data_IF_835380924431
#
_entry.id   IF_835380924431
#
_cell.length_a   1.000
_cell.length_b   1.000
_cell.length_c   1.000
_cell.angle_alpha   90.00
_cell.angle_beta   90.00
_cell.angle_gamma   90.00
#
_symmetry.space_group_name_H-M   'P 1'
#
loop_
_entity.id
_entity.type
_entity.pdbx_description
1 polymer ?
#
# COMPACT_ATOMS: atom_id res chain seq x y z
N UNK A 1 -9.10 0.05 -8.90
CA UNK A 1 -8.19 0.35 -7.32
C UNK A 1 -8.79 0.07 -6.68
N UNK A 2 -8.36 -0.43 -6.02
CA UNK A 2 -8.21 -1.32 -4.25
C UNK A 2 -8.04 -0.05 -3.28
N UNK A 3 -8.64 0.73 -2.16
CA UNK A 3 -8.54 1.32 -1.53
C UNK A 3 -8.96 1.29 0.05
N UNK A 4 -8.13 1.55 0.61
CA UNK A 4 -8.68 0.95 2.38
C UNK A 4 -9.20 2.50 3.56
N UNK A 5 -9.87 2.35 4.09
CA UNK A 5 -10.35 4.00 4.49
C UNK A 5 -8.94 4.44 5.23
N UNK A 6 -7.89 3.80 5.25
CA UNK A 6 -6.34 4.47 5.90
C UNK A 6 -5.29 5.11 4.47
N UNK A 7 -6.01 4.65 3.42
CA UNK A 7 -5.71 4.63 2.24
C UNK A 7 -5.67 5.71 1.31
N UNK A 8 -4.91 7.18 1.61
CA UNK A 8 -5.18 8.57 0.64
C UNK A 8 -4.02 8.54 -0.64
N UNK A 9 -5.33 8.13 -1.46
CA UNK A 9 -4.33 7.99 -2.84
C UNK A 9 -4.13 9.89 -3.84
N UNK A 10 -2.99 9.80 -3.92
CA UNK A 10 -3.04 11.41 -4.38
C UNK A 10 -2.13 11.15 -5.91
N UNK A 11 -2.50 12.18 -6.98
CA UNK A 11 -1.91 12.44 -8.07
C UNK A 11 -0.59 12.99 -7.48
N UNK A 12 0.31 12.75 -8.41
CA UNK A 12 1.67 13.74 -8.61
C UNK A 12 2.61 14.60 -8.19
N UNK A 13 1.28 15.24 -8.58
CA UNK A 13 1.34 17.22 -8.10
C UNK A 13 0.39 17.71 -7.65
N UNK A 14 -0.40 18.48 -7.14
CA UNK A 14 -1.37 19.03 -6.16
C UNK A 14 -2.14 19.92 -7.35
N UNK A 15 -1.65 20.15 -8.42
CA UNK A 15 -1.98 20.99 -9.60
C UNK A 15 -3.12 20.38 -10.50
N UNK A 16 -3.69 18.95 -10.40
CA UNK A 16 -4.39 18.54 -10.77
C UNK A 16 -5.22 17.29 -9.96
N UNK A 17 -6.30 16.70 -10.34
CA UNK A 17 -7.47 15.44 -9.35
C UNK A 17 -5.99 14.19 -9.77
N UNK A 18 -6.56 13.45 -8.58
CA UNK A 18 -6.26 12.00 -9.54
C UNK A 18 -6.82 11.67 -10.92
N UNK A 19 -7.81 11.72 -10.56
CA UNK A 19 -8.68 11.10 -11.87
C UNK A 19 -8.29 12.02 -13.10
N UNK A 20 -7.97 13.30 -13.07
CA UNK A 20 -7.37 14.08 -14.56
C UNK A 20 -5.32 13.17 -14.70
N UNK A 21 -4.80 13.06 -13.89
CA UNK A 21 -3.75 12.35 -13.92
C UNK A 21 -3.86 10.65 -13.97
N UNK A 22 -4.64 10.02 -13.92
CA UNK A 22 -5.13 9.15 -14.60
C UNK A 22 -5.50 9.03 -15.87
N UNK A 23 -6.02 10.13 -16.13
CA UNK A 23 -6.48 10.03 -17.68
C UNK A 23 -5.54 10.65 -18.66
N UNK A 24 -4.30 11.41 -18.14
CA UNK A 24 -3.46 11.89 -18.61
C UNK A 24 -2.54 10.28 -18.99
N UNK A 25 -1.82 9.40 -17.99
CA UNK A 25 -1.50 8.53 -17.74
C UNK A 25 -2.09 7.41 -18.89
N UNK A 26 -3.59 7.09 -18.90
CA UNK A 26 -3.74 6.66 -20.25
C UNK A 26 -3.93 6.95 -21.32
N UNK A 27 -3.98 8.30 -21.80
CA UNK A 27 -3.84 8.74 -22.80
C UNK A 27 -1.99 8.85 -23.47
N UNK A 28 -0.98 8.62 -22.33
CA UNK A 28 0.54 8.60 -22.59
C UNK A 28 0.30 7.20 -23.11
N UNK A 29 -0.44 6.18 -22.93
CA UNK A 29 -0.72 4.82 -23.13
C UNK A 29 0.07 3.83 -22.40
N UNK A 30 0.60 4.43 -20.68
CA UNK A 30 0.21 3.42 -19.93
C UNK A 30 -0.50 2.80 -19.29
N UNK A 31 -0.49 1.85 -18.65
CA UNK A 31 -1.94 1.14 -18.26
C UNK A 31 -1.80 0.03 -16.46
N UNK A 32 -0.60 0.74 -15.97
CA UNK A 32 -0.42 0.22 -14.44
C UNK A 32 0.26 1.64 -14.24
N UNK A 33 -0.04 2.19 -12.84
CA UNK A 33 0.52 3.07 -11.87
C UNK A 33 0.95 2.64 -10.69
N UNK A 34 2.19 2.91 -10.21
CA UNK A 34 2.97 3.10 -8.80
C UNK A 34 2.42 3.74 -7.92
N UNK A 35 2.34 3.34 -6.28
CA UNK A 35 2.18 4.35 -5.84
C UNK A 35 3.74 4.85 -4.93
N UNK A 36 4.35 5.27 -4.33
CA UNK A 36 5.36 5.96 -3.53
C UNK A 36 4.62 5.68 -2.12
N UNK A 37 4.98 4.92 -1.06
CA UNK A 37 3.79 4.79 0.39
C UNK A 37 4.53 6.28 1.06
N UNK A 38 3.85 7.23 1.77
CA UNK A 38 4.15 7.62 3.17
C UNK A 38 3.22 6.95 4.25
N UNK A 39 4.01 6.71 4.87
CA UNK A 39 3.33 5.63 6.23
C UNK A 39 3.66 6.96 7.59
N UNK A 40 1.94 7.36 7.55
CA UNK A 40 1.87 8.21 8.29
C UNK A 40 1.52 7.34 9.99
N UNK A 41 2.26 8.13 11.15
CA UNK A 41 2.50 7.34 12.80
C UNK A 41 2.37 8.28 13.58
N UNK A 42 1.69 8.17 14.55
CA UNK A 42 1.77 9.05 15.76
C UNK A 42 2.83 8.53 16.63
N UNK A 43 3.60 9.97 16.93
CA UNK A 43 4.84 9.98 17.40
C UNK A 43 4.81 10.05 18.97
N UNK A 44 5.89 9.55 19.73
CA UNK A 44 6.11 9.76 21.28
C UNK A 44 5.86 10.84 21.80
N UNK A 45 5.91 12.17 21.44
CA UNK A 45 5.08 13.30 21.64
C UNK A 45 3.77 13.77 20.88
N UNK A 46 3.18 13.00 20.48
CA UNK A 46 1.85 13.35 20.11
C UNK A 46 1.11 11.66 20.15
N UNK A 47 0.88 11.03 20.97
CA UNK A 47 0.55 9.78 20.98
C UNK A 47 -1.01 8.98 20.43
N UNK A 48 -1.27 9.74 20.47
CA UNK A 48 -3.26 10.11 20.35
C UNK A 48 -4.06 11.24 19.06
N UNK A 49 -4.45 10.21 17.98
CA UNK A 49 -4.88 11.14 17.08
C UNK A 49 -5.99 9.57 16.33
N UNK A 50 -7.20 9.23 17.95
CA UNK A 50 -7.75 8.80 17.13
C UNK A 50 -9.45 9.54 17.56
N UNK A 51 -9.21 10.07 16.29
CA UNK A 51 -10.46 11.48 15.80
C UNK A 51 -10.75 11.55 14.45
N UNK A 52 -12.19 11.97 14.24
CA UNK A 52 -12.45 12.21 12.78
C UNK A 52 -10.97 13.03 11.87
N UNK A 53 -10.71 14.19 12.41
CA UNK A 53 -9.69 14.93 11.95
C UNK A 53 -8.18 14.85 11.80
N UNK A 54 -8.25 12.92 12.05
CA UNK A 54 -6.60 12.85 12.26
C UNK A 54 -6.20 13.38 11.36
N UNK A 55 -6.11 13.46 10.36
CA UNK A 55 -5.34 14.12 9.02
C UNK A 55 -4.62 15.40 9.21
N UNK A 56 -5.44 16.21 10.27
CA UNK A 56 -4.90 17.62 10.60
C UNK A 56 -3.98 17.58 11.78
N UNK A 57 -3.88 16.43 12.49
CA UNK A 57 -2.97 16.37 13.78
C UNK A 57 -1.60 15.66 13.13
N UNK A 58 -1.90 14.39 12.64
CA UNK A 58 -0.81 13.23 12.17
C UNK A 58 -0.15 14.06 11.18
N UNK A 59 0.76 14.63 11.33
CA UNK A 59 1.90 15.23 10.35
C UNK A 59 3.04 14.85 10.62
N UNK A 60 3.29 13.56 11.03
CA UNK A 60 4.45 12.75 10.90
C UNK A 60 4.67 11.50 10.00
N UNK A 61 5.46 11.66 8.94
CA UNK A 61 5.79 10.65 8.18
C UNK A 61 6.86 10.05 7.91
N UNK A 62 7.13 9.10 7.01
CA UNK A 62 8.38 8.50 6.84
C UNK A 62 8.09 7.56 4.85
N UNK A 63 8.69 7.79 4.19
CA UNK A 63 8.70 6.95 2.73
C UNK A 63 8.52 5.51 3.22
N UNK A 64 7.75 4.64 2.77
CA UNK A 64 8.12 3.09 2.73
C UNK A 64 7.97 2.38 1.65
N UNK A 65 8.96 1.96 1.37
CA UNK A 65 9.44 0.96 0.10
C UNK A 65 10.17 0.10 0.06
N UNK A 66 10.27 -1.00 0.51
CA UNK A 66 11.35 -2.01 0.48
C UNK A 66 12.08 -2.57 -0.87
N UNK A 67 10.91 -2.23 -2.01
CA UNK A 67 11.14 -2.75 -2.77
C UNK A 67 10.66 -1.81 -4.10
N UNK A 68 11.10 -1.74 -5.22
CA UNK A 68 10.55 -0.59 -6.59
C UNK A 68 10.22 -1.71 -7.23
N UNK A 69 9.10 -1.87 -7.75
CA UNK A 69 7.97 -1.11 -7.52
C UNK A 69 7.67 -1.91 -6.37
N UNK A 70 6.72 -1.02 -5.19
CA UNK A 70 6.12 -1.72 -4.20
C UNK A 70 4.46 -1.82 -4.19
N UNK A 71 4.03 -0.59 -4.76
CA UNK A 71 2.56 -0.29 -4.73
C UNK A 71 2.20 -0.14 -6.21
N UNK A 72 2.15 -1.07 -7.04
CA UNK A 72 1.77 -1.11 -8.58
C UNK A 72 0.63 -1.55 -8.94
N UNK A 73 -0.79 -0.81 -7.91
CA UNK A 73 -1.92 -1.70 -7.53
C UNK A 73 -3.33 -0.85 -7.76
N UNK A 74 -2.41 0.05 -9.02
CA UNK A 74 -3.71 0.70 -9.79
C UNK A 74 -3.33 0.50 -11.71
N UNK A 75 -4.38 -0.59 -12.43
CA UNK A 75 -4.22 -0.82 -13.92
C UNK A 75 -5.56 -0.40 -14.69
N UNK A 76 -5.49 -0.34 -16.00
CA UNK A 76 -5.96 -0.28 -16.01
C UNK A 76 -7.40 -1.70 -17.01
N UNK A 77 -8.30 -1.86 -16.68
CA UNK A 77 -9.36 -2.81 -16.81
C UNK A 77 -8.67 -3.33 -18.46
N UNK A 78 -8.50 -4.99 -18.07
CA UNK A 78 -7.53 -5.66 -19.40
C UNK A 78 -9.04 -5.82 -20.01
N UNK A 79 -9.28 -5.57 -21.45
CA UNK A 79 -10.18 -6.73 -22.22
C UNK A 79 -10.37 -7.86 -21.77
N UNK A 80 -11.28 -8.88 -21.63
CA UNK A 80 -11.33 -9.94 -21.72
C UNK A 80 -11.44 -10.59 -22.91
N UNK A 81 -10.11 -10.74 -23.28
CA UNK A 81 -9.80 -11.46 -24.42
C UNK A 81 -9.79 -12.93 -24.08
N UNK A 82 -10.78 -13.99 -25.27
CA UNK A 82 -10.69 -15.28 -24.98
C UNK A 82 -8.97 -15.53 -25.65
N UNK A 83 -8.54 -16.31 -24.40
CA UNK A 83 -7.03 -17.00 -24.90
C UNK A 83 -6.99 -17.95 -25.77
N UNK A 84 -7.85 -18.53 -25.97
CA UNK A 84 -7.90 -20.15 -26.69
C UNK A 84 -8.37 -21.60 -25.34
N UNK A 85 -8.49 -22.69 -26.10
CA UNK A 85 -9.33 -23.56 -25.42
C UNK A 85 -7.38 -24.37 -24.47
N UNK A 86 -6.00 -23.95 -24.97
CA UNK A 86 -5.13 -24.30 -24.00
C UNK A 86 -4.93 -23.58 -22.61
N UNK A 87 -4.93 -22.20 -22.51
CA UNK A 87 -5.12 -21.33 -21.69
C UNK A 87 -6.18 -21.49 -20.71
N UNK A 88 -7.17 -22.26 -21.32
CA UNK A 88 -8.48 -22.44 -20.42
C UNK A 88 -8.54 -23.22 -19.49
N UNK A 89 -7.86 -24.50 -19.82
CA UNK A 89 -7.23 -25.86 -19.53
C UNK A 89 -6.24 -25.96 -18.59
N UNK A 90 -5.04 -25.13 -18.90
CA UNK A 90 -4.38 -24.53 -17.97
C UNK A 90 -4.61 -23.60 -16.45
N UNK A 91 -5.21 -22.90 -16.63
CA UNK A 91 -6.06 -21.96 -16.00
C UNK A 91 -6.94 -23.13 -15.27
N UNK A 92 -7.76 -24.41 -15.04
CA UNK A 92 -8.32 -24.84 -14.97
C UNK A 92 -7.74 -25.95 -14.07
N UNK A 93 -6.51 -26.66 -14.59
CA UNK A 93 -6.13 -27.25 -13.91
C UNK A 93 -5.02 -26.75 -12.37
N UNK A 94 -4.38 -25.46 -13.11
CA UNK A 94 -3.66 -24.34 -11.93
C UNK A 94 -4.43 -24.25 -10.70
N UNK A 95 -5.45 -23.80 -11.32
CA UNK A 95 -6.22 -22.04 -10.31
C UNK A 95 -7.45 -22.98 -10.00
N UNK A 96 -7.97 -24.22 -10.32
CA UNK A 96 -9.82 -25.02 -10.33
C UNK A 96 -10.84 -23.70 -10.25
N UNK A 97 -10.35 -22.64 -11.51
CA UNK A 97 -10.96 -21.52 -11.99
C UNK A 97 -11.53 -21.80 -12.88
N UNK A 98 -12.90 -22.03 -13.21
CA UNK A 98 -13.94 -21.58 -14.80
C UNK A 98 -13.76 -20.22 -15.23
N UNK A 99 -13.05 -19.47 -16.09
CA UNK A 99 -12.95 -18.37 -16.47
C UNK A 99 -11.63 -17.80 -17.21
N UNK A 100 -11.30 -16.69 -17.95
CA UNK A 100 -10.28 -16.17 -18.41
C UNK A 100 -8.63 -16.31 -17.09
N UNK A 101 -7.76 -15.98 -17.47
CA UNK A 101 -6.90 -15.46 -16.15
C UNK A 101 -7.11 -14.63 -15.53
N UNK A 102 -7.36 -14.72 -14.47
CA UNK A 102 -7.73 -14.01 -13.34
C UNK A 102 -5.59 -12.89 -13.38
N UNK A 103 -6.22 -11.40 -13.40
CA UNK A 103 -5.32 -10.30 -13.13
C UNK A 103 -4.50 -11.10 -11.55
N UNK A 104 -3.52 -11.88 -11.63
CA UNK A 104 -2.79 -12.41 -10.08
C UNK A 104 -2.67 -11.08 -8.93
N UNK A 105 -3.42 -11.16 -8.23
CA UNK A 105 -3.13 -9.91 -7.04
C UNK A 105 -2.80 -10.71 -5.82
N UNK A 106 -3.33 -11.62 -5.74
CA UNK A 106 -3.31 -12.91 -4.51
C UNK A 106 -1.40 -13.43 -4.03
N UNK A 107 -0.70 -13.12 -5.11
CA UNK A 107 0.45 -13.50 -4.65
C UNK A 107 1.60 -12.47 -3.98
N UNK A 108 1.23 -11.10 -4.28
CA UNK A 108 1.68 -10.54 -3.62
C UNK A 108 1.03 -9.35 -2.89
N UNK A 109 -0.32 -10.00 -1.80
CA UNK A 109 -1.11 -9.45 -1.14
C UNK A 109 -1.67 -8.02 -1.70
N UNK A 110 -1.97 -7.79 -3.07
CA UNK A 110 -2.53 -7.19 -3.22
C UNK A 110 -1.66 -5.65 -4.16
N UNK A 111 -0.34 -5.76 -3.59
CA UNK A 111 0.94 -4.60 -3.66
C UNK A 111 1.08 -4.49 -5.17
N UNK A 112 1.06 -5.57 -5.94
CA UNK A 112 1.59 -5.82 -7.26
C UNK A 112 0.79 -6.12 -7.92
N UNK A 113 0.14 -5.57 -9.41
CA UNK A 113 -0.42 -6.20 -10.18
C UNK A 113 0.81 -6.87 -11.25
N UNK A 114 0.30 -8.27 -12.10
CA UNK A 114 0.91 -8.57 -13.18
C UNK A 114 0.27 -9.44 -14.14
N UNK A 115 -0.04 -8.64 -15.37
CA UNK A 115 -0.48 -9.40 -16.79
C UNK A 115 0.69 -8.92 -17.69
N UNK A 116 0.07 -9.48 -18.93
CA UNK A 116 0.88 -9.43 -20.39
C UNK A 116 0.69 -7.76 -20.55
N UNK A 117 1.70 -7.38 -21.19
CA UNK A 117 1.82 -6.07 -21.75
C UNK A 117 1.83 -5.09 -20.83
N UNK A 118 1.83 -5.42 -19.57
CA UNK A 118 2.21 -4.43 -18.77
C UNK A 118 3.10 -2.70 -18.87
N UNK A 119 2.94 -1.97 -18.87
CA UNK A 119 3.34 -0.63 -19.18
C UNK A 119 3.33 0.21 -18.01
N UNK A 120 4.14 -0.12 -16.85
CA UNK A 120 4.49 0.95 -15.48
C UNK A 120 4.23 2.81 -16.51
N UNK A 121 3.57 3.65 -15.42
CA UNK A 121 3.60 4.95 -15.65
C UNK A 121 5.07 5.19 -14.65
N UNK A 122 6.63 6.44 -15.51
CA UNK A 122 7.62 6.18 -15.09
C UNK A 122 7.61 7.15 -13.53
N UNK A 123 6.58 7.67 -13.42
CA UNK A 123 6.62 8.77 -12.16
C UNK A 123 5.60 8.21 -11.33
N UNK A 124 6.08 7.73 -9.85
CA UNK A 124 5.56 7.42 -9.01
C UNK A 124 4.21 8.47 -8.60
N UNK A 125 2.64 7.98 -8.58
CA UNK A 125 1.82 8.82 -7.77
C UNK A 125 1.92 8.49 -6.07
N UNK A 126 1.07 9.01 -5.26
CA UNK A 126 1.46 9.16 -3.82
C UNK A 126 0.54 8.45 -3.02
N UNK A 127 1.06 7.62 -2.21
CA UNK A 127 -0.14 7.38 -1.23
C UNK A 127 0.23 7.61 0.35
N UNK A 128 -0.54 8.58 0.91
CA UNK A 128 -0.96 8.81 2.29
C UNK A 128 -1.03 7.28 2.59
N UNK A 129 -0.34 6.51 3.98
CA UNK A 129 -0.83 5.60 4.53
C UNK A 129 -1.23 5.72 6.33
N UNK A 130 -1.83 6.16 7.11
CA UNK A 130 -2.55 6.11 8.40
C UNK A 130 -2.48 4.80 8.82
N UNK A 131 -1.49 4.21 8.79
CA UNK A 131 -1.53 2.72 9.10
C UNK A 131 -1.89 2.49 10.81
N UNK A 132 -1.63 3.29 11.60
CA UNK A 132 -2.66 3.35 12.92
C UNK A 132 -2.85 4.59 13.73
N UNK A 133 -3.46 5.16 14.57
CA UNK A 133 -4.11 5.93 15.42
C UNK A 133 -3.16 6.64 16.38
N UNK A 134 -3.23 5.59 17.02
CA UNK A 134 -2.44 5.65 18.54
C UNK A 134 -1.69 3.89 18.63
N UNK A 135 -1.17 4.00 19.53
CA UNK A 135 -0.72 2.64 20.46
C UNK A 135 -1.67 1.77 20.56
N UNK A 136 -2.71 2.70 21.32
CA UNK A 136 -3.87 1.14 21.58
C UNK A 136 -4.50 0.85 20.82
N UNK A 137 -4.80 1.75 19.36
CA UNK A 137 -5.59 1.48 17.95
C UNK A 137 -4.50 0.37 16.91
N UNK A 138 -2.86 0.18 17.35
CA UNK A 138 -2.31 -0.51 16.88
C UNK A 138 -2.58 -1.98 17.66
N UNK A 139 -2.38 -2.25 18.76
CA UNK A 139 -2.64 -3.04 19.73
C UNK A 139 -3.50 -4.05 19.36
N UNK A 140 -4.89 -2.73 19.20
CA UNK A 140 -6.15 -3.21 18.49
C UNK A 140 -6.12 -3.98 16.78
N UNK A 141 -5.75 -3.32 16.21
CA UNK A 141 -5.68 -3.94 14.88
C UNK A 141 -4.90 -4.89 14.84
N UNK A 142 -3.70 -5.50 14.98
CA UNK A 142 -2.36 -6.48 15.09
C UNK A 142 -2.43 -7.23 16.11
N UNK A 143 -3.20 -6.86 17.67
CA UNK A 143 -2.82 -8.40 18.32
C UNK A 143 -3.93 -8.91 18.83
N UNK A 144 -5.13 -8.01 18.86
CA UNK A 144 -6.68 -8.63 19.54
C UNK A 144 -7.41 -9.53 18.13
N UNK A 145 -6.71 -9.47 16.81
CA UNK A 145 -7.58 -10.15 15.75
C UNK A 145 -6.18 -11.60 15.80
N UNK A 146 -7.65 -12.64 15.54
CA UNK A 146 -7.09 -13.64 15.12
C UNK A 146 -6.83 -13.81 13.38
N UNK A 147 -5.18 -14.32 13.60
CA UNK A 147 -4.95 -14.15 12.12
C UNK A 147 -4.97 -15.79 11.24
N UNK A 148 -5.25 -15.38 10.02
CA UNK A 148 -5.49 -17.04 9.43
C UNK A 148 -3.88 -17.55 9.28
N UNK A 149 -3.39 -18.75 9.86
CA UNK A 149 -2.58 -19.65 9.81
C UNK A 149 -1.63 -19.33 8.22
N UNK A 150 -2.17 -19.11 7.05
CA UNK A 150 -1.85 -18.87 6.25
C UNK A 150 -1.18 -17.81 5.87
N UNK A 151 -1.79 -16.22 6.67
CA UNK A 151 -1.47 -15.19 6.55
C UNK A 151 0.47 -15.32 7.09
N UNK A 152 0.51 -15.91 8.17
CA UNK A 152 2.45 -16.08 8.96
C UNK A 152 2.91 -16.31 8.10
N UNK A 153 2.88 -16.97 7.07
CA UNK A 153 4.26 -17.86 6.21
C UNK A 153 4.83 -16.28 5.15
N UNK A 154 4.30 -15.10 5.50
CA UNK A 154 4.14 -13.93 4.36
C UNK A 154 5.23 -12.71 5.22
N UNK A 155 5.06 -11.69 4.69
CA UNK A 155 5.79 -10.46 4.76
C UNK A 155 5.08 -10.01 5.70
N UNK A 156 4.19 -10.45 6.04
CA UNK A 156 3.12 -9.80 7.28
C UNK A 156 3.45 -10.78 8.84
N UNK A 157 4.39 -11.35 8.81
CA UNK A 157 4.44 -13.01 9.16
C UNK A 157 4.48 -12.19 10.98
N UNK A 158 4.91 -11.22 11.46
CA UNK A 158 5.31 -10.53 12.45
C UNK A 158 3.80 -10.29 13.03
N UNK A 159 3.05 -10.15 12.15
CA UNK A 159 1.77 -9.53 12.62
C UNK A 159 1.02 -11.02 13.73
N UNK A 160 1.29 -12.10 13.19
CA UNK A 160 0.51 -13.24 13.88
C UNK A 160 1.36 -13.47 15.34
N UNK A 161 2.38 -13.00 15.16
CA UNK A 161 3.46 -13.40 16.81
C UNK A 161 3.62 -12.05 17.67
N UNK A 162 3.19 -11.14 16.73
CA UNK A 162 3.08 -9.70 17.68
C UNK A 162 2.27 -9.53 19.27
N UNK A 163 3.12 -9.11 19.89
CA UNK A 163 2.12 -9.10 21.21
C UNK A 163 2.77 -6.83 21.49
N UNK A 164 1.66 -6.83 22.88
CA UNK A 164 1.61 -5.77 22.76
C UNK A 164 2.95 -4.57 23.00
N UNK A 165 3.89 -5.52 23.80
CA UNK A 165 5.18 -5.14 23.90
C UNK A 165 6.03 -4.74 22.68
N UNK A 166 5.39 -5.30 21.67
CA UNK A 166 6.29 -4.92 20.51
C UNK A 166 6.19 -4.14 19.27
N UNK A 167 5.21 -3.24 20.05
CA UNK A 167 4.66 -1.62 19.43
C UNK A 167 5.20 -0.40 20.10
N UNK A 168 5.64 0.15 19.42
CA UNK A 168 6.57 1.40 20.19
C UNK A 168 6.31 2.33 18.83
N UNK A 169 6.27 3.65 19.71
CA UNK A 169 5.89 4.67 18.71
C UNK A 169 7.29 5.38 18.71
N UNK A 170 7.46 6.03 16.99
CA UNK A 170 8.92 6.45 16.62
C UNK A 170 8.92 7.88 17.82
N UNK A 171 10.08 8.47 18.04
CA UNK A 171 10.18 9.92 18.17
C UNK A 171 9.63 10.55 16.65
N UNK A 172 9.77 12.54 16.79
CA UNK A 172 9.90 12.93 15.97
C UNK A 172 11.13 13.06 14.89
N UNK A 173 12.08 13.03 16.29
CA UNK A 173 13.65 12.69 15.40
C UNK A 173 13.70 11.83 14.38
N UNK A 174 13.19 10.44 14.25
CA UNK A 174 13.04 9.31 13.51
C UNK A 174 12.35 9.59 11.90
N UNK A 175 11.32 10.91 11.84
CA UNK A 175 10.45 10.97 11.07
C UNK A 175 10.34 12.21 10.32
N UNK A 176 9.68 12.18 9.17
CA UNK A 176 9.89 13.86 8.33
C UNK A 176 8.87 14.36 8.68
N UNK A 177 8.38 15.78 9.05
CA UNK A 177 7.09 17.04 9.20
C UNK A 177 6.63 17.15 7.64
N UNK A 178 5.30 16.59 7.82
CA UNK A 178 4.31 17.12 6.93
C UNK A 178 4.37 17.96 6.59
N UNK A 179 4.36 19.07 5.60
CA UNK A 179 3.81 20.66 5.38
C UNK A 179 3.10 20.64 4.27
N UNK A 180 2.78 19.88 3.02
CA UNK A 180 2.05 19.92 1.99
C UNK A 180 2.02 18.85 1.10
N UNK A 181 1.52 18.23 0.64
CA UNK A 181 1.47 16.74 -0.77
C UNK A 181 2.18 17.07 -1.76
N UNK A 182 2.85 18.34 -2.46
CA UNK A 182 3.58 18.46 -3.22
C UNK A 182 4.91 18.27 -2.69
N UNK A 183 5.16 18.25 -0.81
CA UNK A 183 6.53 18.41 -0.48
C UNK A 183 6.70 17.18 0.13
N UNK A 184 6.20 15.35 -0.30
CA UNK A 184 6.22 14.84 0.15
C UNK A 184 7.26 14.17 -0.18
N UNK A 185 8.49 13.65 0.74
CA UNK A 185 9.28 13.23 -0.08
C UNK A 185 9.89 11.50 -0.11
N UNK A 186 10.41 11.19 -1.35
CA UNK A 186 10.52 9.44 -1.44
C UNK A 186 12.01 9.13 -0.85
N UNK A 187 12.94 9.91 -1.02
CA UNK A 187 13.95 9.85 -0.24
C UNK A 187 14.30 8.79 0.98
N UNK A 188 15.26 7.83 0.78
CA UNK A 188 16.07 6.87 1.51
C UNK A 188 14.64 6.26 2.21
N UNK A 189 13.55 5.83 1.19
CA UNK A 189 12.78 4.48 1.74
C UNK A 189 12.80 3.58 2.83
N UNK A 190 11.94 3.30 3.90
CA UNK A 190 12.24 2.05 4.93
C UNK A 190 12.00 1.11 4.36
N UNK A 191 12.91 -0.03 4.37
CA UNK A 191 12.32 -1.75 4.45
C UNK A 191 11.07 -1.87 5.12
N UNK A 192 11.18 -1.29 6.30
CA UNK A 192 10.49 -1.86 7.84
C UNK A 192 9.52 -0.99 8.60
N UNK A 193 8.03 -1.42 8.66
CA UNK A 193 7.90 -0.30 9.42
C UNK A 193 8.48 0.58 10.87
N UNK A 194 8.51 1.32 11.52
CA UNK A 194 8.48 2.28 12.55
C UNK A 194 7.91 1.54 13.43
N UNK A 195 6.84 0.84 13.83
CA UNK A 195 5.92 0.38 14.09
C UNK A 195 6.00 -0.43 14.98
N UNK A 196 6.71 -1.21 14.84
CA UNK A 196 7.68 -3.03 15.10
C UNK A 196 9.06 -2.74 15.51
N UNK A 197 9.24 -3.26 16.96
CA UNK A 197 10.46 -3.78 17.20
C UNK A 197 10.37 -5.18 17.25
N UNK A 198 11.09 -5.84 15.78
CA UNK A 198 11.61 -7.15 16.21
C UNK A 198 13.12 -7.23 17.43
N UNK A 199 12.71 -7.87 18.40
CA UNK A 199 13.65 -8.05 19.41
C UNK A 199 14.58 -9.59 19.28
#
# INVERSE_FOLDING_TARGET
MHADLDEIRLPPSSNQTLAEAIAQVDNEGYNAINFMEYTFLPVRESPNHEHPDFQKTMHWYYPFGPRHPHRLNAWKKQPRRWMGMKAFARELIKNHRFGPPSINLHASGGHLVDFPGIRPYPIDFKLKHYIVLSLDHAIQKYVKKSFDPKEISGMHGWRATATEYDFLLPSQSQMQLFTSDDELDANNPFSEHLIVQQS
#
